data_IF_740812100504
#
_entry.id   IF_740812100504
#
_cell.length_a   1.000
_cell.length_b   1.000
_cell.length_c   1.000
_cell.angle_alpha   90.00
_cell.angle_beta   90.00
_cell.angle_gamma   90.00
#
_symmetry.space_group_name_H-M   'P 1'
#
loop_
_entity.id
_entity.type
_entity.pdbx_description
1 polymer ?
#
# COMPACT_ATOMS: atom_id res chain seq x y z
N UNK A 1 18.93 -14.50 -16.66
CA UNK A 1 18.12 -12.64 -16.35
C UNK A 1 19.15 -11.71 -17.39
N UNK A 2 19.91 -10.86 -16.94
CA UNK A 2 20.47 -9.84 -17.41
C UNK A 2 21.82 -9.92 -18.19
N UNK A 3 22.27 -11.61 -18.18
CA UNK A 3 22.74 -12.11 -19.77
C UNK A 3 22.33 -11.82 -20.82
N UNK A 4 20.87 -12.52 -20.70
CA UNK A 4 20.21 -12.39 -22.15
C UNK A 4 19.30 -11.64 -22.31
N UNK A 5 18.59 -10.83 -21.24
CA UNK A 5 17.43 -9.73 -21.27
C UNK A 5 18.07 -8.16 -21.22
N UNK A 6 19.49 -8.42 -20.62
CA UNK A 6 19.68 -6.99 -20.22
C UNK A 6 19.22 -6.34 -18.86
N UNK A 7 19.12 -5.04 -18.89
CA UNK A 7 18.36 -4.39 -17.62
C UNK A 7 16.89 -4.43 -18.56
N UNK A 8 15.81 -4.88 -17.18
CA UNK A 8 14.44 -4.52 -17.53
C UNK A 8 13.64 -4.43 -16.53
N UNK A 9 12.43 -3.37 -16.45
CA UNK A 9 11.81 -2.73 -15.60
C UNK A 9 10.92 -3.85 -14.90
N UNK A 10 11.72 -4.52 -13.68
CA UNK A 10 10.73 -5.57 -12.92
C UNK A 10 10.43 -5.27 -11.90
N UNK A 11 9.05 -5.39 -11.73
CA UNK A 11 8.51 -5.38 -10.33
C UNK A 11 8.09 -6.42 -9.80
N UNK A 12 8.69 -7.18 -8.10
CA UNK A 12 8.62 -7.86 -7.85
C UNK A 12 7.28 -8.31 -7.22
N UNK A 13 6.18 -8.67 -7.57
CA UNK A 13 5.32 -8.80 -6.74
C UNK A 13 5.60 -10.22 -5.70
N UNK A 14 5.92 -9.86 -4.11
CA UNK A 14 6.31 -10.24 -3.34
C UNK A 14 5.27 -10.17 -1.83
N UNK A 15 4.08 -10.20 -2.02
CA UNK A 15 3.46 -10.37 -0.55
C UNK A 15 2.92 -11.85 -0.28
N UNK A 16 2.31 -12.00 0.75
CA UNK A 16 1.87 -12.70 1.56
C UNK A 16 2.94 -13.40 2.18
N UNK A 17 3.26 -14.74 2.43
CA UNK A 17 4.40 -16.01 2.76
C UNK A 17 5.34 -16.06 2.03
N UNK A 18 6.15 -14.97 2.33
CA UNK A 18 7.50 -14.87 1.65
C UNK A 18 8.49 -16.05 2.41
N UNK A 19 9.24 -17.25 1.56
CA UNK A 19 10.30 -17.90 1.81
C UNK A 19 12.06 -17.09 1.99
N UNK A 20 12.70 -16.98 2.38
CA UNK A 20 14.22 -16.77 2.56
C UNK A 20 15.04 -16.61 0.94
N UNK A 21 14.38 -17.87 0.43
CA UNK A 21 14.79 -18.19 -1.59
C UNK A 21 14.42 -16.86 -2.16
N UNK A 22 12.83 -16.40 -1.61
CA UNK A 22 12.04 -16.06 -2.92
C UNK A 22 12.89 -14.16 -2.28
N UNK A 23 13.52 -14.25 -0.68
CA UNK A 23 13.95 -12.61 -0.79
C UNK A 23 15.12 -12.75 -1.52
N UNK A 24 16.28 -13.62 -1.14
CA UNK A 24 17.60 -13.64 -1.98
C UNK A 24 17.44 -13.38 -3.22
N UNK A 25 16.34 -14.43 -3.94
CA UNK A 25 16.64 -13.65 -5.72
C UNK A 25 16.11 -12.71 -5.54
N UNK A 26 14.49 -11.96 -4.80
CA UNK A 26 14.63 -10.41 -5.08
C UNK A 26 16.04 -9.38 -4.95
N UNK A 27 16.53 -9.70 -4.13
CA UNK A 27 17.41 -9.07 -3.76
C UNK A 27 18.90 -9.33 -4.84
N UNK A 28 18.76 -10.28 -5.35
CA UNK A 28 20.13 -10.90 -6.04
C UNK A 28 19.64 -9.95 -7.41
N UNK A 29 18.92 -9.64 -7.92
CA UNK A 29 18.46 -9.02 -9.03
C UNK A 29 18.03 -7.93 -8.93
N UNK A 30 18.22 -7.20 -7.74
CA UNK A 30 17.70 -5.68 -6.96
C UNK A 30 16.42 -5.25 -7.27
N UNK A 31 15.69 -6.35 -7.44
CA UNK A 31 14.02 -5.86 -7.66
C UNK A 31 13.42 -5.26 -7.03
N UNK A 32 12.56 -4.42 -7.10
CA UNK A 32 11.81 -3.37 -5.73
C UNK A 32 11.42 -4.24 -5.50
N UNK A 33 10.28 -4.59 -4.89
CA UNK A 33 9.34 -5.09 -3.98
C UNK A 33 8.13 -4.55 -3.99
N UNK A 34 6.69 -4.88 -3.68
CA UNK A 34 5.37 -4.50 -3.24
C UNK A 34 4.94 -4.02 -1.93
N UNK A 35 4.55 -3.31 -1.65
CA UNK A 35 4.07 -2.28 -0.96
C UNK A 35 2.60 -2.57 -0.85
N UNK A 36 2.11 -2.67 0.34
CA UNK A 36 0.44 -2.06 0.14
C UNK A 36 -0.48 -1.79 1.17
N UNK A 37 -0.26 -0.53 1.04
CA UNK A 37 -1.19 0.23 1.97
C UNK A 37 -2.05 -0.50 2.91
N UNK A 38 -3.27 -1.00 2.01
CA UNK A 38 -4.51 -1.70 2.62
C UNK A 38 -3.97 -3.08 3.69
N UNK A 39 -2.95 -3.32 3.35
CA UNK A 39 -2.68 -4.61 4.03
C UNK A 39 -1.48 -4.27 5.32
N UNK A 40 -1.13 -3.13 4.98
CA UNK A 40 -0.02 -2.63 6.58
C UNK A 40 -0.53 -2.05 7.67
N UNK A 41 -1.52 -1.09 7.45
CA UNK A 41 -2.22 0.03 8.18
C UNK A 41 -2.96 -0.09 8.98
N UNK A 42 -2.79 -1.01 9.79
CA UNK A 42 -3.76 -1.63 10.68
C UNK A 42 -2.90 -2.11 12.33
N UNK A 43 -4.45 -1.91 13.68
CA UNK A 43 -3.52 -1.70 14.97
C UNK A 43 -1.90 -2.99 15.46
N UNK A 44 -2.20 -4.43 14.52
CA UNK A 44 -1.78 -5.15 14.69
C UNK A 44 -0.34 -5.55 14.02
N UNK A 45 -0.40 -4.46 13.18
CA UNK A 45 1.04 -4.75 12.05
C UNK A 45 2.42 -4.96 12.99
N UNK A 46 3.66 -5.09 12.64
CA UNK A 46 4.95 -4.63 12.56
C UNK A 46 4.55 -3.42 12.33
N UNK A 47 5.78 -2.73 13.31
CA UNK A 47 6.29 -1.78 12.98
C UNK A 47 7.31 -1.50 11.59
N UNK A 48 8.10 -2.31 11.57
CA UNK A 48 8.77 -2.43 9.95
C UNK A 48 7.96 -2.89 8.65
N UNK A 49 6.97 -2.99 8.60
CA UNK A 49 5.79 -2.39 7.67
C UNK A 49 4.94 -1.94 7.35
N UNK A 50 5.14 -0.73 8.78
CA UNK A 50 4.48 0.76 8.72
C UNK A 50 5.35 1.15 7.26
N UNK A 51 4.32 2.30 6.85
CA UNK A 51 5.14 2.88 5.74
C UNK A 51 6.21 4.06 5.66
N UNK A 52 6.61 4.47 7.27
CA UNK A 52 7.65 5.38 7.43
C UNK A 52 9.01 4.11 7.54
N UNK A 53 8.97 3.05 7.64
CA UNK A 53 10.15 2.39 7.47
C UNK A 53 9.99 1.33 6.26
N UNK A 54 9.16 2.03 5.42
CA UNK A 54 9.55 1.13 4.16
C UNK A 54 10.79 1.69 2.89
N UNK A 55 11.43 0.91 2.57
CA UNK A 55 12.63 0.51 1.63
C UNK A 55 12.36 1.20 0.50
N UNK A 56 13.71 2.29 -0.35
CA UNK A 56 13.66 2.88 -1.37
C UNK A 56 13.15 2.04 -2.50
N UNK A 57 13.56 1.06 -2.31
CA UNK A 57 13.68 -0.17 -3.50
C UNK A 57 12.60 -1.12 -3.39
N UNK A 58 11.47 0.29 -3.26
CA UNK A 58 10.22 -0.60 -3.38
C UNK A 58 9.13 0.29 -4.59
N UNK A 59 8.14 -0.01 -4.54
CA UNK A 59 6.78 0.48 -5.03
C UNK A 59 5.39 0.54 -4.14
N UNK A 60 5.00 1.45 -3.64
CA UNK A 60 3.49 1.60 -2.76
C UNK A 60 2.65 1.04 -3.94
N UNK A 61 1.60 1.18 -2.77
CA UNK A 61 0.41 0.62 -3.91
C UNK A 61 -0.28 1.34 -2.76
N UNK A 62 -1.58 2.29 -2.75
CA UNK A 62 -2.23 2.33 -2.25
C UNK A 62 -3.41 1.16 -1.72
N UNK A 63 -3.60 0.35 -2.84
CA UNK A 63 -4.34 -0.95 -3.51
C UNK A 63 -3.76 -1.33 -4.69
N UNK A 64 -4.06 -3.04 -5.02
CA UNK A 64 -4.09 -3.68 -5.66
C UNK A 64 -5.61 -3.69 -6.62
N UNK A 65 -5.48 -4.24 -7.67
CA UNK A 65 -6.98 -4.71 -8.38
C UNK A 65 -7.52 -5.82 -7.86
N UNK A 66 -6.72 -6.83 -6.85
CA UNK A 66 -7.63 -7.46 -5.85
C UNK A 66 -8.05 -7.04 -4.61
N UNK A 67 -7.82 -6.07 -4.13
CA UNK A 67 -8.31 -5.58 -2.78
C UNK A 67 -9.77 -4.64 -3.04
N UNK A 68 -10.34 -4.27 -2.28
CA UNK A 68 -11.44 -3.36 -2.23
C UNK A 68 -11.25 -2.10 -2.50
N UNK A 69 -12.00 -0.96 -2.95
CA UNK A 69 -11.85 0.41 -2.96
C UNK A 69 -11.69 0.84 -1.35
N UNK A 70 -10.84 1.54 -1.66
CA UNK A 70 -10.15 2.58 -0.06
C UNK A 70 -11.22 2.89 0.63
N UNK A 71 -12.46 3.21 -0.29
CA UNK A 71 -13.63 3.63 0.28
C UNK A 71 -14.22 2.31 1.35
N UNK A 72 -14.43 1.27 0.23
CA UNK A 72 -15.35 -0.12 1.13
C UNK A 72 -14.54 -0.79 1.99
N UNK A 73 -13.12 -0.55 1.82
CA UNK A 73 -12.19 -0.97 2.81
C UNK A 73 -12.23 -0.44 4.09
N UNK A 74 -12.09 1.21 3.94
CA UNK A 74 -12.32 1.77 5.47
C UNK A 74 -13.63 1.33 5.87
N UNK A 75 -14.60 1.28 5.47
CA UNK A 75 -15.98 0.94 6.17
C UNK A 75 -16.15 -0.65 6.70
N UNK A 76 -14.93 -1.32 6.30
CA UNK A 76 -15.41 -2.64 6.87
C UNK A 76 -13.77 -2.89 8.28
N UNK A 77 -13.47 -1.81 8.01
CA UNK A 77 -12.83 -1.75 9.06
C UNK A 77 -13.43 -1.99 10.66
N UNK A 78 -12.66 -3.23 11.56
CA UNK A 78 -12.84 -2.93 12.86
C UNK A 78 -12.36 -2.07 13.72
N UNK A 79 -13.46 -1.69 14.93
CA UNK A 79 -12.78 -0.44 15.93
C UNK A 79 -11.59 -0.16 15.99
N UNK A 80 -10.63 -1.18 16.09
CA UNK A 80 -9.58 -0.95 16.57
C UNK A 80 -8.35 -0.79 15.53
N UNK A 81 -9.02 -1.20 14.00
CA UNK A 81 -8.37 -0.71 13.15
C UNK A 81 -8.42 0.77 12.75
N UNK A 82 -9.73 1.22 12.74
CA UNK A 82 -10.17 2.55 12.79
C UNK A 82 -9.59 3.57 13.58
N UNK A 83 -9.37 3.23 15.06
CA UNK A 83 -8.74 4.08 15.98
C UNK A 83 -7.08 4.43 15.79
N UNK A 84 -6.62 3.11 15.19
CA UNK A 84 -5.41 2.87 15.30
C UNK A 84 -5.36 4.19 13.55
N UNK A 85 -6.09 3.57 12.29
CA UNK A 85 -5.77 4.54 11.43
C UNK A 85 -5.87 6.55 12.06
N UNK A 86 -6.85 6.84 12.63
CA UNK A 86 -7.54 7.74 13.48
C UNK A 86 -6.43 8.32 13.63
N UNK A 87 -5.36 7.82 14.56
CA UNK A 87 -4.24 8.22 15.30
C UNK A 87 -3.08 8.44 14.48
N UNK A 88 -2.68 7.16 13.53
CA UNK A 88 -1.51 7.38 12.32
C UNK A 88 -1.27 7.92 11.36
N UNK A 89 -2.72 8.46 11.05
CA UNK A 89 -2.75 9.44 9.71
C UNK A 89 -3.31 10.93 10.39
N UNK A 90 -3.61 11.13 11.49
CA UNK A 90 -3.77 12.35 12.37
C UNK A 90 -5.44 12.47 11.80
N UNK A 91 -6.59 12.06 11.76
CA UNK A 91 -7.80 11.47 10.82
C UNK A 91 -9.04 12.49 12.05
N UNK A 92 -9.36 13.19 12.01
CA UNK A 92 -10.71 14.14 12.86
C UNK A 92 -12.09 12.83 12.32
N UNK A 93 -13.26 13.15 13.72
CA UNK A 93 -13.57 11.93 13.74
C UNK A 93 -14.85 13.13 13.19
N UNK A 94 -15.28 13.91 12.39
CA UNK A 94 -15.67 13.77 11.19
C UNK A 94 -15.63 13.78 9.76
N UNK A 95 -14.60 13.47 9.37
CA UNK A 95 -14.17 13.51 8.20
C UNK A 95 -14.92 12.42 7.52
N UNK A 96 -15.37 12.34 6.41
CA UNK A 96 -15.94 12.11 5.31
C UNK A 96 -14.86 10.79 5.04
N UNK A 97 -16.02 9.37 4.19
CA UNK A 97 -14.94 8.49 3.82
C UNK A 97 -13.97 9.10 2.42
N UNK A 98 -14.53 9.99 2.06
CA UNK A 98 -13.34 10.72 0.59
C UNK A 98 -12.02 10.99 0.92
N UNK A 99 -12.04 11.39 2.42
CA UNK A 99 -10.63 12.13 3.19
C UNK A 99 -9.73 10.94 3.24
N UNK A 100 -9.98 9.59 3.65
CA UNK A 100 -9.49 8.51 3.94
C UNK A 100 -8.52 8.06 2.26
N UNK A 101 -9.27 8.41 1.52
CA UNK A 101 -8.46 8.56 -0.05
C UNK A 101 -7.44 8.88 -0.63
N UNK A 102 -7.33 10.80 -0.33
CA UNK A 102 -6.40 11.35 0.03
C UNK A 102 -5.49 11.23 0.88
N UNK A 103 -6.05 11.01 2.32
CA UNK A 103 -5.01 10.66 3.04
C UNK A 103 -3.90 9.16 2.66
N UNK A 104 -4.51 8.27 2.31
CA UNK A 104 -3.78 7.06 1.95
C UNK A 104 -2.80 7.73 0.46
N UNK A 105 -3.13 8.67 -0.38
CA UNK A 105 -2.44 9.05 -1.27
C UNK A 105 -1.16 10.15 -0.50
N UNK A 106 -1.76 10.62 0.61
CA UNK A 106 -0.16 11.55 0.85
C UNK A 106 0.72 10.76 1.50
N UNK A 107 0.27 9.48 2.05
CA UNK A 107 0.92 8.44 2.69
C UNK A 107 1.96 8.04 1.38
N UNK A 108 1.36 7.52 0.40
CA UNK A 108 2.02 6.81 -0.35
C UNK A 108 2.78 7.75 -1.20
N UNK A 109 2.82 8.86 -1.62
CA UNK A 109 3.85 10.11 -1.79
C UNK A 109 4.53 10.62 -0.41
N UNK A 110 4.38 10.49 0.93
CA UNK A 110 5.39 10.79 1.73
C UNK A 110 6.27 9.27 2.16
N UNK A 111 5.90 8.24 2.27
CA UNK A 111 7.06 7.15 2.36
C UNK A 111 7.86 6.90 1.41
N UNK A 112 9.36 6.45 1.72
CA UNK A 112 10.16 6.34 1.27
C UNK A 112 10.39 5.60 -0.05
N UNK A 113 9.33 4.98 -0.23
CA UNK A 113 9.60 4.09 -1.62
C UNK A 113 10.16 4.70 -2.73
N UNK A 114 10.32 3.84 -3.89
CA UNK A 114 10.88 5.15 -4.90
C UNK A 114 9.53 5.59 -6.05
N UNK A 115 8.57 4.79 -5.90
CA UNK A 115 7.20 4.80 -7.08
C UNK A 115 6.06 4.16 -6.17
N UNK A 116 5.66 5.22 -6.75
CA UNK A 116 4.01 5.31 -5.71
C UNK A 116 3.14 5.15 -7.24
N UNK A 117 1.70 3.88 -6.56
CA UNK A 117 0.56 3.64 -7.84
C UNK A 117 -0.44 3.71 -7.16
N UNK A 118 -1.05 4.40 -7.73
CA UNK A 118 -2.34 5.35 -6.96
C UNK A 118 -3.95 4.19 -7.41
N UNK A 119 -4.29 3.42 -7.06
CA UNK A 119 -5.69 3.12 -8.03
C UNK A 119 -6.90 3.88 -7.95
N UNK A 120 -6.78 3.91 -9.87
CA UNK A 120 -7.97 5.57 -10.26
C UNK A 120 -8.83 5.65 -9.65
N UNK A 121 -9.61 4.29 -9.05
CA UNK A 121 -11.01 4.16 -8.42
C UNK A 121 -11.27 5.37 -7.46
N UNK A 122 -10.02 5.42 -6.87
CA UNK A 122 -9.81 6.34 -5.37
C UNK A 122 -9.91 7.62 -6.01
N UNK A 123 -9.42 8.12 -7.07
CA UNK A 123 -9.04 9.53 -7.37
C UNK A 123 -10.39 10.20 -7.71
N UNK A 124 -11.74 9.57 -7.75
CA UNK A 124 -12.88 9.69 -8.47
C UNK A 124 -13.60 9.64 -7.68
N UNK A 125 -13.45 8.98 -6.63
CA UNK A 125 -14.37 9.19 -4.95
C UNK A 125 -15.47 8.26 -5.20
N UNK A 126 -15.48 7.64 -5.94
CA UNK A 126 -16.65 6.66 -6.91
C UNK A 126 -17.20 5.84 -6.07
N UNK A 127 -17.64 6.13 -5.07
CA UNK A 127 -18.65 5.59 -4.38
C UNK A 127 -19.95 5.09 -5.52
N UNK A 128 -20.13 3.94 -5.93
CA UNK A 128 -21.35 3.21 -6.58
C UNK A 128 -22.51 4.11 -5.57
N UNK A 129 -22.97 4.60 -6.37
CA UNK A 129 -24.53 5.50 -5.97
C UNK A 129 -25.13 4.40 -6.60
N UNK A 130 -25.88 3.93 -5.36
CA UNK A 130 -27.17 3.13 -6.20
C UNK A 130 -28.10 3.62 -7.08
N UNK A 131 -27.99 3.06 -8.72
CA UNK A 131 -28.78 3.81 -9.47
C UNK A 131 -30.48 3.84 -8.98
#
# INVERSE_FOLDING_TARGET
MIRYLGQIPVIAEDLGIITPEVVKLKNRFDFPGMKILQFNLHKNEKEKFLPHHYEPNSVVYTGTHDNDTTIGWYKKLLPGDVEFLAEYLDLEPAMEAEEICWRLIEVAFRCQSNTAIIRCRMCFAWTARPA
#
